data_IF_046109135238
#
_entry.id   IF_046109135238
#
_cell.length_a   1.000
_cell.length_b   1.000
_cell.length_c   1.000
_cell.angle_alpha   90.00
_cell.angle_beta   90.00
_cell.angle_gamma   90.00
#
_symmetry.space_group_name_H-M   'P 1'
#
loop_
_entity.id
_entity.type
_entity.pdbx_description
1 polymer ?
#
# COMPACT_ATOMS: atom_id res chain seq x y z
N UNK A 1 1.34 -17.67 4.75
CA UNK A 1 1.67 -16.84 4.39
C UNK A 1 2.44 -15.43 5.03
N UNK A 2 1.76 -14.94 5.49
CA UNK A 2 1.87 -13.72 6.34
C UNK A 2 2.32 -13.83 7.63
N UNK A 3 1.57 -14.58 8.80
CA UNK A 3 2.53 -15.21 9.64
C UNK A 3 3.90 -15.51 9.30
N UNK A 4 4.09 -16.53 8.62
CA UNK A 4 5.62 -17.19 8.22
C UNK A 4 6.66 -15.85 7.61
N UNK A 5 6.03 -14.95 7.20
CA UNK A 5 6.73 -14.05 7.29
C UNK A 5 7.10 -13.04 8.02
N UNK A 6 6.29 -12.36 8.83
CA UNK A 6 6.17 -11.83 10.10
C UNK A 6 7.08 -12.34 10.95
N UNK A 7 6.73 -13.65 11.43
CA UNK A 7 7.45 -14.57 12.63
C UNK A 7 9.02 -14.37 12.07
N UNK A 8 9.43 -14.68 11.11
CA UNK A 8 10.84 -14.96 10.37
C UNK A 8 11.55 -13.03 10.25
N UNK A 9 10.51 -12.13 10.50
CA UNK A 9 11.17 -10.84 10.78
C UNK A 9 11.24 -10.24 12.17
N UNK A 10 11.07 -11.12 13.21
CA UNK A 10 11.01 -11.50 14.11
C UNK A 10 10.05 -10.89 15.21
N UNK A 11 8.30 -10.67 14.17
CA UNK A 11 7.12 -10.10 15.17
C UNK A 11 6.09 -11.41 15.00
N UNK A 12 6.04 -11.51 16.48
CA UNK A 12 5.03 -12.27 17.37
C UNK A 12 3.70 -12.06 17.38
N UNK A 13 2.81 -13.32 17.01
CA UNK A 13 1.36 -13.15 16.73
C UNK A 13 0.63 -13.71 15.38
N UNK A 14 -0.77 -13.89 15.51
CA UNK A 14 -1.30 -14.38 14.85
C UNK A 14 -1.61 -13.02 13.81
N UNK A 15 -1.27 -12.99 12.58
CA UNK A 15 -2.04 -11.63 11.84
C UNK A 15 -2.93 -12.72 10.92
N UNK A 16 -4.36 -12.33 10.75
CA UNK A 16 -5.16 -12.94 10.16
C UNK A 16 -5.65 -11.55 9.15
N UNK A 17 -6.05 -11.99 8.55
CA UNK A 17 -6.72 -11.47 7.20
C UNK A 17 -8.30 -11.01 8.30
N UNK A 18 -8.84 -9.68 7.92
CA UNK A 18 -10.22 -9.94 8.35
C UNK A 18 -11.26 -9.85 7.55
N UNK A 19 -11.81 -11.17 7.30
CA UNK A 19 -12.41 -11.45 6.16
C UNK A 19 -13.81 -10.74 5.88
N UNK A 20 -14.61 -10.00 7.29
CA UNK A 20 -16.10 -9.66 7.03
C UNK A 20 -15.60 -7.92 7.11
N UNK A 21 -14.54 -7.35 6.90
CA UNK A 21 -14.49 -6.19 7.34
C UNK A 21 -14.75 -5.38 5.45
N UNK A 22 -15.84 -4.66 5.29
CA UNK A 22 -16.02 -4.04 3.86
C UNK A 22 -14.90 -2.90 3.85
N UNK A 23 -13.93 -2.57 4.73
CA UNK A 23 -13.28 -1.32 4.68
C UNK A 23 -11.89 -1.41 4.29
N UNK A 24 -11.85 -3.06 4.62
CA UNK A 24 -10.44 -3.89 3.99
C UNK A 24 -10.59 -5.23 2.97
N UNK A 25 -9.68 -4.60 2.20
CA UNK A 25 -9.50 -5.03 0.88
C UNK A 25 -8.05 -5.80 0.65
N UNK A 26 -7.69 -7.09 0.97
CA UNK A 26 -6.55 -7.73 1.19
C UNK A 26 -6.93 -8.45 -0.45
N UNK A 27 -5.09 -8.22 -1.20
CA UNK A 27 -4.87 -8.78 -2.12
C UNK A 27 -3.88 -9.97 -2.20
N UNK A 28 -3.50 -10.68 -3.08
CA UNK A 28 -2.83 -11.55 -3.08
C UNK A 28 -2.37 -11.75 -4.52
N UNK A 29 -0.84 -11.95 -4.40
CA UNK A 29 -0.37 -12.20 -5.47
C UNK A 29 0.09 -13.83 -5.67
N UNK A 30 -0.08 -14.40 -7.04
CA UNK A 30 0.37 -15.77 -6.94
C UNK A 30 0.86 -16.10 -7.96
N UNK A 31 1.76 -16.85 -8.18
CA UNK A 31 3.31 -17.24 -9.30
C UNK A 31 2.95 -19.05 -9.19
N UNK A 32 2.48 -19.50 -10.21
CA UNK A 32 2.17 -20.82 -10.56
C UNK A 32 1.94 -22.23 -9.22
N UNK A 33 0.39 -21.00 -8.93
CA UNK A 33 -0.40 -21.48 -7.88
C UNK A 33 0.21 -21.35 -6.48
N UNK A 34 1.53 -20.73 -6.06
CA UNK A 34 1.52 -20.23 -4.72
C UNK A 34 1.10 -18.81 -4.73
N UNK A 35 1.06 -18.57 -3.54
CA UNK A 35 0.67 -17.23 -2.94
C UNK A 35 2.06 -16.81 -2.42
N UNK A 36 2.56 -15.76 -3.60
CA UNK A 36 4.00 -14.96 -3.11
C UNK A 36 3.69 -13.31 -3.07
N UNK A 37 2.90 -12.73 -2.76
CA UNK A 37 2.62 -11.57 -2.18
C UNK A 37 1.12 -11.34 -1.34
N UNK A 38 1.45 -10.46 -0.49
CA UNK A 38 -0.25 -10.51 0.15
C UNK A 38 0.15 -8.98 0.59
N UNK A 39 -0.73 -7.95 0.56
CA UNK A 39 -0.95 -6.55 0.97
C UNK A 39 -2.53 -6.32 1.34
N UNK A 40 -2.87 -5.46 2.24
CA UNK A 40 -4.03 -4.64 2.51
C UNK A 40 -4.40 -3.67 2.82
N UNK A 41 -5.39 -3.02 1.77
CA UNK A 41 -5.31 -1.07 1.44
C UNK A 41 -6.98 -0.97 3.08
N UNK A 42 -6.86 -0.32 3.79
CA UNK A 42 -7.95 -0.35 4.71
C UNK A 42 -8.37 1.26 4.27
N UNK A 43 -9.59 1.19 4.44
CA UNK A 43 -10.35 2.36 3.88
C UNK A 43 -10.83 3.25 5.06
N UNK A 44 -10.51 4.63 5.00
CA UNK A 44 -11.14 4.90 6.73
C UNK A 44 -12.38 5.48 6.33
N UNK A 45 -13.10 4.82 8.16
CA UNK A 45 -14.27 4.53 8.56
C UNK A 45 -14.46 5.20 10.09
N UNK A 46 -15.48 5.73 10.38
CA UNK A 46 -15.61 5.65 11.53
C UNK A 46 -14.79 5.06 12.88
N UNK A 47 -14.19 3.27 12.46
CA UNK A 47 -13.66 2.76 13.53
C UNK A 47 -12.23 2.90 13.24
N UNK A 48 -12.06 3.87 12.38
CA UNK A 48 -10.39 4.36 12.08
C UNK A 48 -9.89 3.61 11.58
N UNK A 49 -8.52 3.84 10.66
CA UNK A 49 -7.34 2.83 10.34
C UNK A 49 -6.69 2.17 11.63
N UNK A 50 -5.80 1.36 11.22
CA UNK A 50 -4.86 0.30 11.76
C UNK A 50 -3.68 1.53 13.02
N UNK A 51 -3.13 2.66 11.77
CA UNK A 51 -2.47 3.67 12.11
C UNK A 51 -2.87 4.54 13.51
N UNK A 52 -3.91 4.93 13.41
CA UNK A 52 -4.94 5.83 14.52
C UNK A 52 -4.47 5.30 16.18
N UNK A 53 -3.88 3.73 16.13
CA UNK A 53 -3.39 3.42 17.40
C UNK A 53 -2.48 4.60 18.09
N UNK A 54 -1.50 4.68 17.13
CA UNK A 54 -0.18 5.67 17.38
C UNK A 54 0.13 6.90 16.54
N UNK A 55 -0.28 6.68 15.60
CA UNK A 55 -0.45 8.26 15.01
C UNK A 55 -1.90 9.02 14.35
N UNK A 56 -2.87 9.01 15.87
CA UNK A 56 -3.94 9.42 15.23
C UNK A 56 -3.87 11.37 15.12
N UNK A 57 -2.89 12.03 16.13
CA UNK A 57 -2.75 13.17 15.93
C UNK A 57 -2.98 13.95 14.15
N UNK A 58 -1.60 12.93 13.51
CA UNK A 58 -1.55 13.38 12.32
C UNK A 58 -2.70 12.63 11.15
N UNK A 59 -3.48 11.55 11.18
CA UNK A 59 -4.21 11.00 10.83
C UNK A 59 -5.66 12.15 10.72
N UNK A 60 -5.56 12.69 11.80
CA UNK A 60 -7.13 13.40 12.38
C UNK A 60 -6.80 14.97 11.29
N UNK A 61 -5.48 15.23 11.96
CA UNK A 61 -4.87 16.79 10.59
C UNK A 61 -5.11 16.73 9.22
N UNK A 62 -4.97 15.28 8.75
CA UNK A 62 -5.44 15.46 7.03
C UNK A 62 -7.23 15.21 6.87
N UNK A 63 -7.76 14.04 8.10
CA UNK A 63 -9.50 14.45 8.37
C UNK A 63 -9.81 15.99 8.25
N UNK A 64 -9.39 16.61 9.12
CA UNK A 64 -9.82 17.91 9.16
C UNK A 64 -9.73 19.15 8.07
N UNK A 65 -8.61 18.24 7.31
CA UNK A 65 -8.23 19.51 5.59
C UNK A 65 -9.44 18.79 4.80
N UNK A 66 -10.21 17.76 5.18
CA UNK A 66 -11.39 17.21 4.08
C UNK A 66 -10.87 15.76 3.67
N UNK A 67 -9.02 15.55 3.87
CA UNK A 67 -9.09 14.52 3.53
C UNK A 67 -9.41 12.95 3.81
N UNK A 68 -10.09 12.25 2.02
CA UNK A 68 -10.27 10.36 2.84
C UNK A 68 -9.25 10.09 2.34
N UNK A 69 -9.19 9.47 3.51
CA UNK A 69 -8.03 8.61 3.71
C UNK A 69 -7.97 6.96 3.80
N UNK A 70 -6.91 6.41 3.43
CA UNK A 70 -6.69 4.97 3.47
C UNK A 70 -5.21 4.62 3.70
N UNK A 71 -5.14 3.50 4.08
CA UNK A 71 -3.48 2.78 4.53
C UNK A 71 -3.38 1.50 3.59
N UNK A 72 -2.02 1.38 3.57
CA UNK A 72 -1.66 0.21 3.23
C UNK A 72 -1.41 -0.55 4.54
N UNK A 73 -1.33 -1.77 4.67
CA UNK A 73 -0.96 -2.85 5.85
C UNK A 73 -0.56 -4.13 5.40
N UNK A 74 -0.34 -4.97 6.31
CA UNK A 74 0.26 -6.02 6.08
C UNK A 74 0.09 -6.75 4.69
N UNK A 75 1.53 -5.71 4.30
CA UNK A 75 2.30 -6.01 3.17
C UNK A 75 3.00 -7.45 3.56
N UNK A 76 3.42 -8.30 2.63
CA UNK A 76 4.08 -9.28 2.67
C UNK A 76 4.81 -10.43 1.48
N UNK A 77 5.69 -9.91 0.98
CA UNK A 77 6.18 -10.81 0.05
C UNK A 77 7.52 -11.59 -0.15
N UNK A 78 7.65 -12.57 -1.08
CA UNK A 78 8.13 -14.05 -0.99
C UNK A 78 10.06 -13.52 -1.27
N UNK A 79 10.80 -13.19 -0.35
CA UNK A 79 12.11 -12.22 -0.81
C UNK A 79 12.81 -13.49 -2.13
N UNK A 80 12.37 -15.02 -2.02
CA UNK A 80 12.90 -15.44 -3.37
C UNK A 80 12.25 -14.83 -4.78
N UNK A 81 10.98 -14.20 -4.51
CA UNK A 81 10.74 -13.94 -5.86
C UNK A 81 10.90 -12.44 -5.89
N UNK A 82 11.59 -12.51 -7.20
CA UNK A 82 12.41 -10.82 -7.26
C UNK A 82 11.54 -10.08 -8.04
N UNK A 83 10.07 -10.11 -8.54
CA UNK A 83 9.60 -9.84 -9.20
C UNK A 83 8.79 -8.19 -8.83
N UNK A 84 9.85 -7.38 -9.89
CA UNK A 84 9.32 -5.63 -9.50
C UNK A 84 8.08 -5.84 -9.92
N UNK A 85 7.39 -6.72 -11.15
CA UNK A 85 6.50 -6.61 -11.74
C UNK A 85 4.86 -6.70 -10.97
N UNK A 86 5.46 -8.02 -10.39
CA UNK A 86 4.30 -8.62 -9.41
C UNK A 86 3.93 -7.87 -8.57
N UNK A 87 4.99 -7.23 -7.72
CA UNK A 87 5.05 -6.08 -6.46
C UNK A 87 4.57 -4.99 -6.94
N UNK A 88 4.56 -3.89 -8.21
CA UNK A 88 4.06 -3.11 -8.82
C UNK A 88 3.30 -3.24 -9.13
N UNK A 89 2.58 -4.58 -9.84
CA UNK A 89 0.98 -4.63 -10.12
C UNK A 89 0.50 -4.44 -8.69
N UNK A 90 0.64 -5.54 -7.50
CA UNK A 90 -0.02 -5.11 -6.10
C UNK A 90 -0.74 -3.32 -5.54
N UNK A 91 0.78 -2.67 -5.51
CA UNK A 91 0.67 -1.13 -5.56
C UNK A 91 -0.49 -1.17 -6.24
N UNK A 92 -0.14 -1.01 -7.93
CA UNK A 92 -1.11 -0.87 -8.38
C UNK A 92 -2.75 -0.64 -8.19
N UNK A 93 -3.04 -2.17 -8.17
CA UNK A 93 -4.55 -2.07 -7.99
C UNK A 93 -4.71 -1.79 -6.42
N UNK A 94 -4.34 -1.69 -5.45
CA UNK A 94 -4.37 -1.24 -4.77
C UNK A 94 -4.78 0.50 -4.68
N UNK A 95 -3.69 1.12 -5.47
CA UNK A 95 -3.98 2.43 -6.00
C UNK A 95 -5.73 2.77 -6.70
N UNK A 96 -6.11 1.76 -7.29
CA UNK A 96 -7.09 1.85 -8.45
C UNK A 96 -8.50 1.45 -7.48
N UNK A 97 -8.18 0.99 -6.61
CA UNK A 97 -9.13 0.55 -5.43
C UNK A 97 -9.68 1.56 -4.58
N UNK A 98 -8.25 2.24 -4.10
CA UNK A 98 -8.12 3.73 -2.70
C UNK A 98 -8.16 5.20 -3.82
N UNK A 99 -7.99 5.04 -4.88
CA UNK A 99 -8.35 6.30 -5.66
C UNK A 99 -9.20 6.24 -6.85
N UNK A 100 -9.77 5.48 -7.42
CA UNK A 100 -11.10 4.92 -8.44
C UNK A 100 -12.47 4.59 -8.03
N UNK A 101 -12.20 3.81 -7.39
CA UNK A 101 -13.20 2.74 -6.10
C UNK A 101 -14.22 4.20 -5.01
N UNK A 102 -12.77 3.96 -4.01
CA UNK A 102 -13.32 5.15 -2.68
C UNK A 102 -12.83 6.37 -2.57
N UNK A 103 -12.37 6.70 -3.64
CA UNK A 103 -11.88 8.29 -3.94
C UNK A 103 -11.29 8.67 -2.75
N UNK A 104 -10.56 8.01 -2.63
CA UNK A 104 -9.56 8.36 -1.28
C UNK A 104 -8.25 9.34 -1.96
N UNK A 105 -8.16 10.59 -1.28
CA UNK A 105 -6.95 11.30 -1.34
C UNK A 105 -5.63 11.10 -0.88
N UNK A 106 -5.43 10.73 0.11
CA UNK A 106 -4.08 10.30 0.62
C UNK A 106 -4.16 8.96 1.35
N UNK A 107 -2.55 8.29 1.25
CA UNK A 107 -2.58 7.18 1.38
C UNK A 107 -1.25 7.01 2.47
N UNK A 108 -1.67 6.49 3.61
CA UNK A 108 -0.84 6.33 4.48
C UNK A 108 -0.12 4.89 4.65
N UNK A 109 1.23 4.86 5.29
CA UNK A 109 1.60 3.66 5.78
C UNK A 109 2.52 3.50 7.06
N UNK A 110 2.40 2.53 8.07
CA UNK A 110 2.93 2.81 8.94
C UNK A 110 3.98 1.20 8.70
N UNK A 111 5.66 2.32 8.97
CA UNK A 111 6.62 1.13 8.51
C UNK A 111 7.85 1.23 9.08
N UNK A 112 8.24 0.02 9.62
CA UNK A 112 9.73 0.10 10.74
C UNK A 112 10.69 0.52 9.90
N UNK A 113 11.87 1.32 10.49
CA UNK A 113 12.96 2.54 9.90
C UNK A 113 13.65 1.69 8.87
N UNK A 114 14.04 0.64 8.60
CA UNK A 114 14.42 -0.48 7.81
C UNK A 114 14.27 -0.08 6.28
N UNK A 115 12.73 0.23 6.62
CA UNK A 115 12.15 -0.22 5.36
C UNK A 115 11.75 1.06 4.49
N UNK A 116 11.75 2.25 5.49
CA UNK A 116 11.17 3.70 5.22
C UNK A 116 11.87 4.18 3.43
N UNK A 117 13.34 3.89 3.68
CA UNK A 117 13.86 4.10 2.57
C UNK A 117 13.17 3.70 1.11
N UNK A 118 12.95 2.69 1.17
CA UNK A 118 12.60 1.33 -0.11
C UNK A 118 11.33 2.50 -0.53
N UNK A 119 10.05 3.15 0.76
CA UNK A 119 8.69 3.48 0.46
C UNK A 119 8.98 5.16 -0.48
N UNK A 120 9.82 5.64 -0.05
CA UNK A 120 10.67 6.83 -0.37
C UNK A 120 10.93 6.66 -1.44
N UNK A 121 12.10 5.80 -2.03
CA UNK A 121 12.66 5.86 -2.93
C UNK A 121 11.45 4.88 -4.25
N UNK A 122 10.72 4.40 -4.02
CA UNK A 122 10.24 3.31 -5.08
C UNK A 122 9.13 3.95 -5.18
N UNK A 123 7.91 4.26 -4.58
CA UNK A 123 7.11 4.74 -3.99
C UNK A 123 6.10 6.29 -4.02
N UNK A 124 7.63 6.79 -3.78
CA UNK A 124 7.44 8.41 -3.56
C UNK A 124 6.49 9.17 -2.43
N UNK A 125 6.79 8.17 -0.98
CA UNK A 125 6.24 8.58 -0.22
C UNK A 125 7.17 9.30 0.96
N UNK A 126 6.29 10.58 1.50
CA UNK A 126 7.54 10.88 2.41
C UNK A 126 6.86 10.90 3.72
N UNK A 127 8.14 11.53 4.69
CA UNK A 127 7.92 10.93 5.84
C UNK A 127 7.32 11.83 7.23
N UNK A 128 6.06 11.71 8.20
CA UNK A 128 5.57 12.26 8.68
C UNK A 128 5.81 12.70 10.14
N UNK A 129 6.39 13.72 10.80
CA UNK A 129 6.34 13.71 12.17
C UNK A 129 7.93 12.92 12.43
N UNK A 130 7.26 12.38 13.21
CA UNK A 130 8.55 11.67 14.63
C UNK A 130 8.11 9.95 14.66
N UNK A 131 9.13 9.41 14.71
CA UNK A 131 9.28 8.03 14.98
C UNK A 131 8.38 7.64 16.08
N UNK A 132 7.70 6.61 16.39
CA UNK A 132 6.86 6.09 17.17
C UNK A 132 7.06 4.57 17.48
N UNK A 133 6.85 4.36 18.62
CA UNK A 133 6.71 2.95 19.04
C UNK A 133 5.83 2.09 18.94
N UNK A 134 5.41 1.21 17.90
CA UNK A 134 4.06 0.27 18.25
C UNK A 134 4.16 -0.69 18.73
N UNK A 135 2.94 -0.51 19.79
CA UNK A 135 2.95 -1.56 21.33
C UNK A 135 2.28 -3.13 20.32
N UNK A 136 1.73 -3.21 19.29
CA UNK A 136 1.42 -4.27 18.61
C UNK A 136 2.43 -4.98 18.31
N UNK A 137 3.68 -4.71 18.18
CA UNK A 137 4.63 -5.26 17.75
C UNK A 137 6.11 -5.49 18.39
N UNK A 138 5.92 -4.08 19.45
CA UNK A 138 7.13 -3.86 20.19
C UNK A 138 8.30 -2.83 19.33
N UNK A 139 8.20 -2.53 18.35
CA UNK A 139 8.84 -2.10 17.30
C UNK A 139 8.58 -0.71 17.24
N UNK A 140 9.87 0.43 16.92
CA UNK A 140 9.77 1.46 16.17
C UNK A 140 9.11 1.73 14.63
N UNK A 141 8.11 2.86 14.95
CA UNK A 141 7.22 2.91 13.22
C UNK A 141 7.86 4.22 13.10
N UNK A 142 7.38 4.45 11.34
CA UNK A 142 7.22 5.72 11.39
C UNK A 142 6.20 5.74 9.95
N UNK A 143 5.60 6.72 10.79
CA UNK A 143 4.29 6.93 9.80
C UNK A 143 4.86 7.80 8.19
N UNK A 144 4.33 7.12 7.09
CA UNK A 144 4.76 7.61 5.40
C UNK A 144 3.44 7.92 5.00
N UNK A 145 3.46 9.06 3.95
CA UNK A 145 2.35 9.75 3.48
C UNK A 145 2.48 9.70 1.92
N UNK A 146 1.77 9.74 1.13
CA UNK A 146 1.54 10.06 -0.20
C UNK A 146 0.09 10.65 -0.88
N UNK A 147 0.08 11.84 -1.48
CA UNK A 147 -0.87 11.97 -2.03
C UNK A 147 -1.42 11.38 -3.36
N UNK A 148 -2.72 11.04 -3.30
CA UNK A 148 -3.10 10.44 -4.52
C UNK A 148 -3.01 10.72 -5.93
N UNK A 149 -3.38 11.74 -5.97
CA UNK A 149 -3.23 13.03 -7.13
C UNK A 149 -1.42 12.50 -7.73
N UNK A 150 -0.57 12.95 -6.49
CA UNK A 150 0.45 12.97 -7.13
C UNK A 150 0.93 11.22 -7.66
N UNK A 151 0.59 10.73 -6.66
CA UNK A 151 0.61 9.29 -7.62
C UNK A 151 0.53 8.69 -8.90
N UNK A 152 -1.12 9.24 -9.15
CA UNK A 152 -1.90 9.03 -10.34
C UNK A 152 -0.64 9.66 -11.85
N UNK A 153 -0.21 11.07 -11.06
CA UNK A 153 0.61 11.68 -12.25
C UNK A 153 1.72 10.70 -12.57
N UNK A 154 2.55 10.26 -11.67
CA UNK A 154 3.57 9.56 -11.35
C UNK A 154 3.29 7.91 -12.96
N UNK A 155 1.94 7.71 -12.29
CA UNK A 155 1.19 6.66 -12.97
C UNK A 155 1.02 7.16 -14.38
N UNK A 156 0.43 8.27 -15.00
CA UNK A 156 0.37 9.05 -16.32
C UNK A 156 1.56 8.79 -17.13
N UNK A 157 2.84 9.25 -16.05
CA UNK A 157 4.30 9.42 -16.80
C UNK A 157 4.75 8.39 -17.32
N UNK A 158 4.91 7.42 -16.10
CA UNK A 158 5.40 6.64 -16.17
C UNK A 158 5.22 4.69 -16.10
N UNK A 159 3.61 4.30 -16.04
CA UNK A 159 2.70 3.43 -16.07
C UNK A 159 3.37 2.61 -17.79
N UNK A 160 3.56 1.89 -17.67
CA UNK A 160 3.60 0.38 -18.76
C UNK A 160 5.17 1.34 -19.55
N UNK A 161 5.81 1.60 -18.95
CA UNK A 161 7.02 2.05 -19.45
C UNK A 161 8.32 1.16 -19.26
N UNK A 162 8.22 -0.70 -18.72
CA UNK A 162 8.81 -1.12 -18.00
C UNK A 162 9.98 -1.59 -18.64
N UNK A 163 10.05 -1.18 -20.10
CA UNK A 163 10.96 -2.10 -21.17
C UNK A 163 11.81 -0.97 -21.67
N UNK A 164 11.34 0.54 -21.22
CA UNK A 164 12.39 1.23 -21.19
C UNK A 164 12.16 2.51 -20.30
N UNK A 165 13.12 2.23 -18.84
CA UNK A 165 12.64 3.34 -17.89
C UNK A 165 13.25 4.17 -17.51
N UNK A 166 14.60 4.02 -18.64
CA UNK A 166 15.18 5.73 -18.50
C UNK A 166 16.04 5.21 -17.27
N UNK A 167 16.06 7.09 -16.74
CA UNK A 167 16.85 6.52 -15.22
C UNK A 167 16.08 6.98 -14.35
N UNK A 168 14.66 6.34 -14.22
CA UNK A 168 13.64 5.88 -13.45
C UNK A 168 14.08 4.81 -12.42
N UNK A 169 14.06 5.14 -11.43
CA UNK A 169 14.33 4.17 -10.19
C UNK A 169 13.15 3.54 -9.24
N UNK A 170 11.88 4.05 -9.60
CA UNK A 170 10.49 4.23 -8.98
C UNK A 170 10.34 2.47 -9.10
N UNK A 171 9.09 2.02 -8.94
CA UNK A 171 8.35 1.18 -9.40
C UNK A 171 7.42 1.43 -10.32
N UNK A 172 7.24 2.82 -10.31
CA UNK A 172 6.26 3.39 -11.83
C UNK A 172 6.08 2.92 -12.98
N UNK A 173 7.30 2.82 -13.64
CA UNK A 173 7.28 2.20 -14.94
C UNK A 173 6.84 0.68 -14.99
N UNK A 174 7.18 -0.08 -14.14
CA UNK A 174 6.15 -1.39 -13.68
C UNK A 174 4.63 -1.69 -13.84
N UNK A 175 4.21 -0.27 -13.44
CA UNK A 175 2.90 -0.30 -13.22
C UNK A 175 1.66 -0.43 -14.64
N UNK A 176 0.98 -0.42 -14.53
CA UNK A 176 -0.03 -0.82 -15.84
C UNK A 176 -0.31 0.26 -16.48
N UNK A 177 -0.12 0.39 -17.86
CA UNK A 177 -0.62 1.53 -18.59
C UNK A 177 -1.85 1.70 -18.56
N UNK A 178 -2.37 3.07 -18.91
CA UNK A 178 -3.54 3.63 -18.43
C UNK A 178 -4.76 3.03 -19.34
N UNK A 179 -4.21 2.30 -19.98
CA UNK A 179 -5.72 1.63 -20.90
C UNK A 179 -5.66 0.15 -20.45
N UNK A 180 -4.67 -0.65 -19.80
CA UNK A 180 -5.05 -1.64 -18.89
C UNK A 180 -5.17 -1.18 -17.52
N UNK A 181 -5.17 -0.32 -16.73
CA UNK A 181 -5.73 0.47 -15.91
C UNK A 181 -7.34 0.95 -15.94
N UNK A 182 -7.65 1.31 -17.10
CA UNK A 182 -8.76 1.97 -16.58
C UNK A 182 -9.75 0.33 -17.65
N UNK A 183 -9.16 -0.59 -18.13
CA UNK A 183 -9.78 -1.72 -18.34
C UNK A 183 -10.20 -2.80 -16.74
N UNK A 184 -9.18 -2.64 -15.79
CA UNK A 184 -9.29 -3.78 -14.64
C UNK A 184 -10.05 -2.42 -14.24
N UNK A 185 -9.82 -1.62 -13.79
CA UNK A 185 -11.06 -0.08 -12.98
C UNK A 185 -12.20 -0.55 -13.30
N UNK A 186 -12.82 -0.90 -14.80
CA UNK A 186 -13.87 -0.76 -15.30
C UNK A 186 -15.04 -2.05 -15.00
N UNK A 187 -13.58 -3.28 -14.76
CA UNK A 187 -14.44 -4.50 -14.37
C UNK A 187 -14.50 -4.83 -13.06
N UNK A 188 -13.46 -4.04 -12.50
CA UNK A 188 -13.64 -4.26 -10.35
C UNK A 188 -14.65 -3.36 -10.32
N UNK A 189 -15.03 -2.14 -11.15
CA UNK A 189 -16.53 -1.31 -10.48
C UNK A 189 -17.66 -2.74 -11.22
N UNK A 190 -17.40 -3.10 -12.33
CA UNK A 190 -18.95 -3.79 -12.20
C UNK A 190 -18.84 -5.36 -11.61
N UNK A 191 -18.33 -5.66 -10.41
CA UNK A 191 -18.59 -6.76 -9.87
C UNK A 191 -18.68 -6.41 -8.40
N UNK A 192 -18.73 -5.42 -8.09
CA UNK A 192 -19.44 -4.41 -6.59
C UNK A 192 -21.22 -4.21 -6.82
#
# INVERSE_FOLDING_TARGET
>A
MINKMYAWRGYAGTHRLEEDNPNRISLSASDRGEVVGTVTLGIDSPVGLLADEIFKDQLDHFRDMGGKLCEITKLAFDPRVRSKEALAALFHILFIYGRRIHHCTDVFIEVNPRHRRFYETMLGFSCLGEMRTNPRVNAPAWLLWNNLDKVQEQIERFGGTSSHPGNERSLFPFFFSQKEEEGIARRLMSIG
#
